data_IF_461425941595
#
_entry.id   IF_461425941595
#
_cell.length_a   1.000
_cell.length_b   1.000
_cell.length_c   1.000
_cell.angle_alpha   90.00
_cell.angle_beta   90.00
_cell.angle_gamma   90.00
#
_symmetry.space_group_name_H-M   'P 1'
#
loop_
_entity.id
_entity.type
_entity.pdbx_description
1 polymer ?
#
# COMPACT_ATOMS: atom_id res chain seq x y z
N UNK A 1 34.08 -9.53 0.00
CA UNK A 1 32.92 -9.40 0.49
C UNK A 1 31.09 -9.57 0.52
N UNK A 2 30.72 -10.35 0.85
CA UNK A 2 29.61 -11.19 1.03
C UNK A 2 28.42 -10.04 0.80
N UNK A 3 28.53 -9.92 -0.59
CA UNK A 3 26.35 -9.06 -0.32
C UNK A 3 25.25 -10.12 0.55
N UNK A 4 25.28 -9.68 1.02
CA UNK A 4 23.89 -10.53 2.00
C UNK A 4 22.87 -9.65 1.49
N UNK A 5 22.20 -10.97 0.52
CA UNK A 5 20.74 -10.15 -0.09
C UNK A 5 20.07 -10.19 1.00
N UNK A 6 19.67 -8.88 1.96
CA UNK A 6 18.17 -9.28 2.52
C UNK A 6 16.88 -8.98 2.28
N UNK A 7 16.25 -10.04 2.39
CA UNK A 7 14.78 -9.75 1.70
C UNK A 7 13.64 -9.38 2.52
N UNK A 8 13.18 -8.63 2.23
CA UNK A 8 12.31 -7.71 2.97
C UNK A 8 11.19 -8.32 3.16
N UNK A 9 10.62 -9.57 3.66
CA UNK A 9 9.16 -9.85 3.41
C UNK A 9 7.91 -8.85 3.95
N UNK A 10 7.63 -8.16 2.84
CA UNK A 10 6.13 -7.41 3.10
C UNK A 10 5.32 -8.08 3.10
N UNK A 11 3.68 -8.05 4.39
CA UNK A 11 3.18 -8.78 4.10
C UNK A 11 1.85 -8.77 3.25
N UNK A 12 1.42 -9.55 3.05
CA UNK A 12 0.40 -9.25 1.55
C UNK A 12 -1.12 -8.25 1.88
N UNK A 13 -0.92 -7.81 3.44
CA UNK A 13 -1.81 -6.77 3.63
C UNK A 13 -1.43 -5.99 4.73
N UNK A 14 -1.01 -4.94 4.93
CA UNK A 14 -0.91 -4.06 6.00
C UNK A 14 -1.64 -2.94 6.69
N UNK A 15 -1.64 -1.91 7.98
CA UNK A 15 -2.62 -1.34 8.07
C UNK A 15 -2.14 0.19 7.65
N UNK A 16 -3.33 0.76 7.48
CA UNK A 16 -3.06 2.46 6.75
C UNK A 16 -1.47 2.75 7.26
N UNK A 17 -1.53 2.99 8.83
CA UNK A 17 -0.25 3.04 9.18
C UNK A 17 1.06 2.42 8.92
N UNK A 18 0.97 1.24 8.66
CA UNK A 18 2.35 0.69 8.38
C UNK A 18 2.49 0.79 6.93
N UNK A 19 1.53 1.30 6.32
CA UNK A 19 1.75 1.65 4.57
C UNK A 19 2.40 2.70 5.02
N UNK A 20 1.82 3.94 5.38
CA UNK A 20 2.15 5.30 5.61
C UNK A 20 3.81 5.00 6.26
N UNK A 21 4.61 4.56 6.84
CA UNK A 21 5.53 4.43 7.28
C UNK A 21 6.41 3.66 6.63
N UNK A 22 5.84 2.44 5.49
CA UNK A 22 6.78 2.16 4.58
C UNK A 22 6.91 2.82 3.61
N UNK A 23 6.19 3.59 3.38
CA UNK A 23 6.21 4.36 2.11
C UNK A 23 6.94 5.61 2.18
N UNK A 24 7.15 6.18 3.66
CA UNK A 24 7.34 7.60 4.27
C UNK A 24 6.26 8.76 3.82
N UNK A 25 5.02 8.47 3.54
CA UNK A 25 3.96 9.13 3.00
C UNK A 25 3.35 9.47 4.65
N UNK A 26 4.01 8.98 5.79
CA UNK A 26 4.03 9.49 7.03
C UNK A 26 3.95 10.75 7.24
N UNK A 27 5.10 11.35 6.65
CA UNK A 27 5.71 12.57 6.73
C UNK A 27 4.52 14.07 5.63
N UNK A 28 3.94 13.45 5.10
CA UNK A 28 3.11 14.26 4.53
C UNK A 28 2.11 14.25 5.28
N UNK A 29 1.79 13.59 6.26
CA UNK A 29 0.48 13.78 7.75
C UNK A 29 -0.44 12.86 7.27
N UNK A 30 -0.76 12.35 8.61
CA UNK A 30 -1.66 10.86 9.22
C UNK A 30 -2.58 10.49 8.16
N UNK A 31 -3.16 11.96 7.24
CA UNK A 31 -4.86 11.15 6.46
C UNK A 31 -4.45 11.12 5.05
N UNK A 32 -3.01 11.73 4.84
CA UNK A 32 -3.07 11.16 3.03
C UNK A 32 -3.62 9.61 3.15
N UNK A 33 -2.97 8.34 3.73
CA UNK A 33 -3.32 7.33 3.12
C UNK A 33 -4.59 6.92 3.53
N UNK A 34 -5.01 7.61 4.62
CA UNK A 34 -6.94 7.36 4.55
C UNK A 34 -7.61 8.05 3.30
N UNK A 35 -6.95 8.75 2.98
CA UNK A 35 -7.73 10.14 1.34
C UNK A 35 -7.77 9.00 0.52
N UNK A 36 -6.58 8.64 0.19
CA UNK A 36 -6.44 7.37 -0.95
C UNK A 36 -7.18 6.25 -0.72
N UNK A 37 -7.63 5.67 0.39
CA UNK A 37 -8.07 4.45 1.04
C UNK A 37 -9.66 5.48 0.54
N UNK A 38 -10.32 5.94 0.89
CA UNK A 38 -11.51 6.14 0.41
C UNK A 38 -11.63 6.95 -0.53
N UNK A 39 -10.93 7.24 -1.50
CA UNK A 39 -10.75 7.58 -3.35
C UNK A 39 -10.85 6.24 -3.75
N UNK A 40 -10.70 5.22 -3.09
CA UNK A 40 -10.17 4.20 -4.17
C UNK A 40 -9.18 3.84 -5.18
N UNK A 41 -8.10 5.06 -4.63
CA UNK A 41 -6.51 5.23 -5.11
C UNK A 41 -5.97 3.64 -4.54
N UNK A 42 -6.07 3.20 -3.29
CA UNK A 42 -5.01 2.38 -2.79
C UNK A 42 -6.30 1.02 -2.92
N UNK A 43 -5.73 0.22 -3.35
CA UNK A 43 -6.55 -1.04 -3.36
C UNK A 43 -5.93 -2.19 -1.62
N UNK A 44 -7.83 -2.00 -1.45
CA UNK A 44 -8.00 -2.09 0.01
C UNK A 44 -9.18 -3.30 0.58
N UNK A 45 -8.76 -4.38 1.44
CA UNK A 45 -9.64 -5.69 1.85
C UNK A 45 -10.43 -5.03 3.27
N UNK A 46 -11.38 -5.50 3.62
CA UNK A 46 -12.08 -5.29 4.75
C UNK A 46 -12.15 -6.89 5.53
N UNK A 47 -11.77 -6.64 6.74
CA UNK A 47 -11.11 -7.32 7.18
C UNK A 47 -11.50 -7.18 8.91
N UNK A 48 -12.99 -7.87 9.45
CA UNK A 48 -14.02 -7.25 10.01
C UNK A 48 -14.12 -6.07 9.92
N UNK A 49 -14.03 -5.11 11.14
CA UNK A 49 -14.21 -3.94 11.32
C UNK A 49 -12.71 -2.92 11.03
N UNK A 50 -12.07 -3.21 10.23
CA UNK A 50 -10.51 -3.02 10.12
C UNK A 50 -10.40 -2.58 8.30
N UNK A 51 -9.85 -1.70 7.74
CA UNK A 51 -9.91 -2.07 6.17
C UNK A 51 -8.35 -1.66 6.57
N UNK A 52 -7.77 -3.26 5.75
CA UNK A 52 -6.33 -3.10 5.52
C UNK A 52 -6.05 -2.69 3.77
N UNK A 53 -4.70 -2.42 3.99
CA UNK A 53 -3.98 -2.33 2.35
C UNK A 53 -3.66 -3.53 1.73
N UNK A 54 -3.87 -3.66 0.39
CA UNK A 54 -3.57 -4.92 -0.34
C UNK A 54 -2.40 -4.66 -0.64
N UNK A 55 -0.99 -4.72 -0.06
CA UNK A 55 -0.34 -4.61 -1.06
C UNK A 55 0.29 -5.90 -1.94
N UNK A 56 -0.10 -7.02 -1.78
CA UNK A 56 -0.21 -7.95 -3.22
C UNK A 56 -0.56 -7.80 -4.38
N UNK A 57 -1.90 -6.87 -4.12
CA UNK A 57 -2.39 -5.60 -5.65
C UNK A 57 -1.49 -4.93 -6.11
N UNK A 58 -1.19 -4.35 -5.32
CA UNK A 58 -0.39 -2.89 -5.56
C UNK A 58 1.07 -3.86 -6.31
N UNK A 59 1.77 -4.27 -5.56
CA UNK A 59 3.05 -5.52 -6.42
C UNK A 59 2.84 -6.13 -7.70
N UNK A 60 1.18 -6.72 -7.87
CA UNK A 60 1.21 -7.06 -9.07
C UNK A 60 0.87 -5.84 -10.03
N UNK A 61 0.21 -4.97 -9.70
CA UNK A 61 -0.20 -3.41 -10.63
C UNK A 61 1.25 -2.94 -11.32
N UNK A 62 1.86 -2.81 -10.64
CA UNK A 62 3.23 -2.30 -11.01
C UNK A 62 4.03 -2.90 -11.63
N UNK A 63 4.12 -4.40 -11.36
CA UNK A 63 4.68 -5.36 -12.32
C UNK A 63 4.22 -5.63 -14.14
N UNK A 64 2.49 -5.29 -13.77
CA UNK A 64 2.00 -5.27 -15.21
C UNK A 64 2.53 -3.88 -15.83
N UNK A 65 3.68 -2.92 -15.16
CA UNK A 65 3.78 -2.04 -15.80
C UNK A 65 2.94 -0.60 -15.23
N UNK A 66 2.07 -0.44 -14.66
CA UNK A 66 1.14 0.29 -13.88
C UNK A 66 1.86 1.38 -13.00
N UNK A 67 2.27 2.71 -13.57
CA UNK A 67 3.35 3.72 -12.53
C UNK A 67 2.31 4.82 -12.04
N UNK A 68 0.80 5.23 -12.27
CA UNK A 68 0.09 5.99 -11.72
C UNK A 68 -1.55 5.11 -11.08
N UNK A 69 -1.75 5.74 -9.99
CA UNK A 69 -2.92 4.51 -8.89
C UNK A 69 -3.71 6.54 -8.97
N UNK A 70 -4.94 6.15 -9.45
CA UNK A 70 -6.03 7.58 -9.54
C UNK A 70 -6.66 6.91 -8.82
N UNK A 71 -8.04 7.83 -8.29
CA UNK A 71 -9.21 7.97 -7.50
C UNK A 71 -10.13 7.10 -8.07
N UNK A 72 -10.65 5.71 -7.67
CA UNK A 72 -11.71 5.23 -8.32
C UNK A 72 -10.81 3.94 -9.03
N UNK A 73 -9.48 3.95 -8.99
CA UNK A 73 -8.80 2.39 -9.76
C UNK A 73 -9.46 1.10 -8.96
N UNK A 74 -9.69 1.18 -7.66
CA UNK A 74 -9.94 -0.16 -7.01
C UNK A 74 -11.17 0.35 -6.51
N UNK A 75 -12.28 0.65 -7.20
CA UNK A 75 -13.92 0.63 -7.17
C UNK A 75 -14.73 -0.81 -7.20
#
# INVERSE_FOLDING_TARGET
MSTGNAYLVIPPFCTREEFARLTGLLEKGPEVVRGMCNQSTLPTVQVGRHQLVNVHQLFQDLASGKTEFLAGDYR
#
